data_IF_922096677613
#
_entry.id   IF_922096677613
#
_cell.length_a   1.000
_cell.length_b   1.000
_cell.length_c   1.000
_cell.angle_alpha   90.00
_cell.angle_beta   90.00
_cell.angle_gamma   90.00
#
_symmetry.space_group_name_H-M   'P 1'
#
loop_
_entity.id
_entity.type
_entity.pdbx_description
1 polymer ?
#
# COMPACT_ATOMS: atom_id res chain seq x y z
N UNK A 1 5.82 15.68 -12.97
CA UNK A 1 4.74 14.90 -12.57
C UNK A 1 3.68 15.12 -12.16
N UNK A 2 2.75 14.91 -12.35
CA UNK A 2 1.31 15.39 -12.00
C UNK A 2 0.90 14.08 -10.99
N UNK A 3 0.09 13.85 -9.76
CA UNK A 3 -0.65 12.45 -9.17
C UNK A 3 -1.84 12.12 -10.50
N UNK A 4 -1.67 11.11 -10.09
CA UNK A 4 -2.71 10.36 -11.39
C UNK A 4 -4.07 10.96 -10.79
N UNK A 5 -5.20 11.22 -11.20
CA UNK A 5 -6.70 11.37 -11.12
C UNK A 5 -7.21 10.10 -10.93
N UNK A 6 -8.15 9.80 -9.84
CA UNK A 6 -8.82 8.20 -9.52
C UNK A 6 -9.15 7.61 -10.73
N UNK A 7 -9.98 8.18 -11.93
CA UNK A 7 -9.82 7.89 -12.95
C UNK A 7 -8.94 6.63 -13.51
N UNK A 8 -7.56 7.76 -13.56
CA UNK A 8 -6.50 6.92 -14.44
C UNK A 8 -5.95 6.15 -13.45
N UNK A 9 -5.77 5.99 -12.14
CA UNK A 9 -5.14 5.38 -11.09
C UNK A 9 -6.20 4.01 -11.33
N UNK A 10 -7.58 3.78 -11.13
CA UNK A 10 -8.27 2.70 -11.41
C UNK A 10 -8.18 1.83 -12.80
N UNK A 11 -7.95 2.50 -13.65
CA UNK A 11 -7.40 2.38 -15.38
C UNK A 11 -6.23 1.49 -15.15
N UNK A 12 -5.12 1.68 -14.59
CA UNK A 12 -3.94 1.61 -14.83
C UNK A 12 -3.87 0.64 -13.75
N UNK A 13 -4.82 0.24 -12.44
CA UNK A 13 -4.90 -0.91 -11.99
C UNK A 13 -5.29 -1.83 -12.34
N UNK A 14 -6.83 -1.83 -13.46
CA UNK A 14 -7.49 -2.94 -13.84
C UNK A 14 -6.27 -3.42 -14.92
N UNK A 15 -6.08 -2.82 -15.71
CA UNK A 15 -4.71 -3.31 -17.10
C UNK A 15 -3.84 -3.61 -16.24
N UNK A 16 -3.20 -3.81 -14.86
CA UNK A 16 -2.41 -4.46 -14.64
C UNK A 16 -2.88 -5.95 -13.82
N UNK A 17 -3.89 -5.51 -13.18
CA UNK A 17 -5.06 -6.85 -13.10
C UNK A 17 -4.73 -7.85 -13.99
N UNK A 18 -5.05 -7.05 -14.95
CA UNK A 18 -5.53 -7.84 -16.52
C UNK A 18 -3.65 -8.75 -16.96
N UNK A 19 -2.66 -8.05 -17.30
CA UNK A 19 -1.70 -8.59 -17.53
C UNK A 19 -1.14 -9.62 -16.34
N UNK A 20 -1.15 -9.48 -15.10
CA UNK A 20 -1.30 -10.22 -14.48
C UNK A 20 -1.78 -11.70 -14.38
N UNK A 21 -3.11 -11.79 -14.81
CA UNK A 21 -3.91 -12.74 -15.35
C UNK A 21 -3.32 -13.65 -16.44
N UNK A 22 -3.51 -12.82 -16.94
CA UNK A 22 -2.83 -13.29 -18.55
C UNK A 22 -1.61 -13.41 -18.85
N UNK A 23 -0.60 -13.41 -17.56
CA UNK A 23 1.32 -13.56 -18.01
C UNK A 23 1.58 -12.75 -18.65
N UNK A 24 1.22 -11.83 -18.88
CA UNK A 24 1.72 -10.74 -19.73
C UNK A 24 2.45 -9.54 -19.08
N UNK A 25 3.31 -9.88 -17.94
CA UNK A 25 4.01 -9.14 -17.09
C UNK A 25 5.12 -9.25 -17.03
N UNK A 26 5.99 -9.77 -18.19
CA UNK A 26 7.44 -9.91 -18.21
C UNK A 26 8.73 -9.33 -17.58
N UNK A 27 8.24 -7.95 -17.40
CA UNK A 27 9.44 -6.98 -16.48
C UNK A 27 8.63 -7.02 -14.96
N UNK A 28 7.53 -7.19 -14.82
CA UNK A 28 6.69 -7.05 -13.56
C UNK A 28 6.12 -6.04 -12.66
N UNK A 29 6.16 -5.59 -13.82
CA UNK A 29 5.83 -3.85 -13.93
C UNK A 29 4.21 -4.48 -13.51
N UNK A 30 3.55 -4.64 -13.47
CA UNK A 30 1.90 -4.96 -13.28
C UNK A 30 2.04 -5.51 -11.65
N UNK A 31 2.62 -6.75 -11.71
CA UNK A 31 3.03 -7.14 -10.13
C UNK A 31 3.52 -6.04 -9.20
N UNK A 32 4.58 -5.09 -9.71
CA UNK A 32 5.64 -3.99 -8.49
C UNK A 32 4.00 -2.86 -8.19
N UNK A 33 3.51 -2.69 -9.59
CA UNK A 33 2.53 -1.40 -9.24
C UNK A 33 1.26 -1.62 -8.08
N UNK A 34 0.51 -3.36 -8.53
CA UNK A 34 -0.78 -3.33 -7.62
C UNK A 34 0.24 -3.99 -6.36
N UNK A 35 1.96 -4.16 -5.99
CA UNK A 35 1.77 -4.39 -4.94
C UNK A 35 2.14 -3.27 -4.14
N UNK A 36 2.70 -2.10 -4.73
CA UNK A 36 3.00 -0.74 -4.08
C UNK A 36 1.72 0.11 -3.89
N UNK A 37 0.52 -0.32 -4.77
CA UNK A 37 -0.80 0.50 -4.49
C UNK A 37 -1.33 -0.30 -3.17
N UNK A 38 -1.35 -1.31 -2.99
CA UNK A 38 -1.83 -1.91 -1.91
C UNK A 38 -1.13 -1.43 -0.59
N UNK A 39 0.47 -1.15 -0.46
CA UNK A 39 1.26 -0.85 0.28
C UNK A 39 0.79 0.65 0.81
N UNK A 40 1.08 1.52 -0.30
CA UNK A 40 0.96 2.91 -0.11
C UNK A 40 -0.90 2.84 1.04
N UNK A 41 -1.73 2.12 0.45
CA UNK A 41 -3.33 2.34 0.74
C UNK A 41 -3.26 1.93 2.44
N UNK A 42 -2.17 0.92 2.67
CA UNK A 42 -2.24 0.80 4.37
C UNK A 42 -0.80 1.91 5.00
N UNK A 43 -0.13 2.59 4.35
CA UNK A 43 0.09 3.27 4.77
C UNK A 43 -0.68 4.72 5.08
N UNK A 44 -1.57 4.69 4.41
CA UNK A 44 -2.19 6.02 4.35
C UNK A 44 -2.84 5.47 5.50
N UNK A 45 -4.01 4.25 5.80
CA UNK A 45 -4.69 3.57 6.61
C UNK A 45 -3.77 4.30 8.15
N UNK A 46 -2.02 3.92 8.14
CA UNK A 46 -1.81 4.34 9.50
C UNK A 46 -1.54 5.52 9.61
N UNK A 47 -1.32 6.54 8.65
CA UNK A 47 -1.38 8.04 9.39
C UNK A 47 -2.76 8.37 8.88
N UNK A 48 -3.92 8.02 8.92
CA UNK A 48 -4.89 8.26 9.17
C UNK A 48 -5.32 7.83 10.70
N UNK A 49 -5.02 6.73 10.99
CA UNK A 49 -5.08 6.63 12.45
C UNK A 49 -4.43 7.46 13.41
N UNK A 50 -3.50 7.49 12.29
CA UNK A 50 -2.24 8.20 13.53
C UNK A 50 -2.96 9.63 13.50
N UNK A 51 -3.43 10.45 12.61
CA UNK A 51 -4.17 11.81 12.93
C UNK A 51 -5.53 11.51 14.13
N UNK A 52 -6.10 10.46 13.89
CA UNK A 52 -7.16 10.36 14.90
C UNK A 52 -6.87 9.89 16.40
N UNK A 53 -6.09 9.19 16.23
CA UNK A 53 -5.35 9.33 17.95
C UNK A 53 -4.74 10.07 18.13
N UNK A 54 -3.95 11.17 17.51
CA UNK A 54 -3.90 12.29 18.04
C UNK A 54 -4.51 13.71 18.42
N UNK A 55 -5.45 13.84 17.66
CA UNK A 55 -6.66 14.31 17.92
C UNK A 55 -7.26 13.83 19.05
N UNK A 56 -7.66 12.99 19.65
CA UNK A 56 -8.49 12.09 20.70
C UNK A 56 -7.75 11.97 21.76
N UNK A 57 -6.47 12.87 22.03
CA UNK A 57 -5.99 13.15 22.85
C UNK A 57 -5.60 11.81 23.23
N UNK A 58 -4.84 11.04 22.87
CA UNK A 58 -4.34 9.77 23.11
C UNK A 58 -5.02 8.90 23.11
N UNK A 59 -6.76 8.74 23.41
CA UNK A 59 -7.64 7.96 23.83
C UNK A 59 -7.13 6.34 23.62
N UNK A 60 -7.78 5.24 24.74
CA UNK A 60 -7.41 3.76 24.15
C UNK A 60 -7.89 3.02 23.13
N UNK A 61 -9.42 3.83 22.49
CA UNK A 61 -10.01 3.05 21.53
C UNK A 61 -9.21 3.13 20.27
N UNK A 62 -8.38 4.74 19.95
CA UNK A 62 -7.82 4.80 19.09
C UNK A 62 -6.52 4.37 18.87
N UNK A 63 -6.04 4.13 20.29
CA UNK A 63 -4.85 3.73 20.47
C UNK A 63 -5.12 2.24 19.75
N UNK A 64 -5.69 1.57 20.01
CA UNK A 64 -5.93 -0.28 19.55
C UNK A 64 -6.38 0.14 18.15
N UNK A 65 -7.06 1.14 17.65
CA UNK A 65 -7.35 1.32 16.09
C UNK A 65 -5.73 1.60 15.21
N UNK A 66 -4.45 2.40 15.89
CA UNK A 66 -3.69 2.46 15.43
C UNK A 66 -2.50 1.43 15.94
N UNK A 67 -2.76 0.77 16.51
CA UNK A 67 -2.00 -0.60 16.74
C UNK A 67 -2.34 -1.83 15.63
N UNK A 68 -3.43 -1.74 15.35
CA UNK A 68 -4.58 -2.67 14.16
C UNK A 68 -3.76 -2.13 12.96
N UNK A 69 -4.37 -0.39 12.76
CA UNK A 69 -3.12 -0.47 11.26
C UNK A 69 -1.76 -0.89 11.29
N UNK A 70 -0.98 -0.54 12.05
CA UNK A 70 0.52 -0.91 12.22
C UNK A 70 0.79 -2.17 11.92
N UNK A 71 -0.27 -3.07 12.39
CA UNK A 71 -0.38 -4.58 12.06
C UNK A 71 -0.55 -4.98 10.71
N UNK A 72 -1.17 -4.56 10.09
CA UNK A 72 -1.88 -4.78 9.23
C UNK A 72 -1.03 -3.90 7.97
N UNK A 73 -0.56 -2.63 8.14
CA UNK A 73 1.06 -2.68 7.43
C UNK A 73 2.29 -3.28 7.15
N UNK A 74 2.21 -3.64 8.44
CA UNK A 74 3.85 -4.80 8.45
C UNK A 74 3.18 -6.25 7.95
N UNK A 75 2.28 -6.50 7.75
CA UNK A 75 1.60 -7.52 7.38
C UNK A 75 1.61 -7.86 5.49
N UNK A 76 1.34 -6.65 5.28
CA UNK A 76 1.38 -6.30 3.73
C UNK A 76 3.16 -6.02 3.20
N UNK A 77 4.13 -5.35 3.89
CA UNK A 77 4.89 -5.56 3.98
C UNK A 77 5.93 -7.00 3.88
N UNK A 78 5.50 -7.59 4.98
CA UNK A 78 5.77 -9.21 4.76
C UNK A 78 5.41 -9.71 3.52
N UNK A 79 4.40 -10.22 3.11
CA UNK A 79 3.80 -10.89 2.22
C UNK A 79 4.68 -9.80 1.19
N UNK A 80 5.00 -8.82 1.08
CA UNK A 80 5.43 -8.07 -0.32
C UNK A 80 7.15 -8.64 -0.47
N UNK A 81 7.82 -9.04 0.18
CA UNK A 81 9.09 -10.01 0.29
C UNK A 81 10.03 -10.70 1.50
N UNK A 82 10.23 -11.52 1.45
CA UNK A 82 11.56 -12.29 1.87
C UNK A 82 12.65 -11.72 2.22
N UNK A 83 12.66 -11.10 0.77
CA UNK A 83 14.22 -10.82 0.35
C UNK A 83 14.46 -8.84 -0.56
N UNK A 84 13.71 -8.14 -0.37
CA UNK A 84 14.22 -7.13 -0.58
C UNK A 84 15.19 -5.82 -0.42
N UNK A 85 16.34 -5.76 -1.01
CA UNK A 85 17.23 -4.55 -0.53
C UNK A 85 16.45 -3.40 -0.94
N UNK A 86 16.85 -2.07 0.35
CA UNK A 86 15.74 -1.14 0.25
C UNK A 86 16.05 -0.41 -1.34
N UNK A 87 14.55 0.00 -2.13
CA UNK A 87 13.90 1.05 -3.17
C UNK A 87 15.17 0.32 -4.18
N UNK A 88 15.73 -0.20 -4.51
CA UNK A 88 16.35 -0.71 -5.97
C UNK A 88 16.82 0.54 -6.61
N UNK A 89 17.39 1.18 -6.06
CA UNK A 89 17.66 2.29 -7.32
C UNK A 89 19.19 2.89 -6.63
N UNK A 90 19.81 1.56 -6.54
CA UNK A 90 21.63 1.80 -6.44
C UNK A 90 21.79 1.27 -8.13
#
# INVERSE_FOLDING_TARGET
MSRPTASEMSTALQEAARMREQQQDPHFIAKALLNSHVRIGQLERVRDAVRHYLHSGLAPHEHSVLERALAEAERADRVSGETAPGFGLE
#
